data_IF_119548593571
#
_entry.id   IF_119548593571
#
_cell.length_a   1.000
_cell.length_b   1.000
_cell.length_c   1.000
_cell.angle_alpha   90.00
_cell.angle_beta   90.00
_cell.angle_gamma   90.00
#
_symmetry.space_group_name_H-M   'P 1'
#
loop_
_entity.id
_entity.type
_entity.pdbx_description
1 polymer ?
#
# COMPACT_ATOMS: atom_id res chain seq x y z
N UNK A 1 26.22 9.30 -15.93
CA UNK A 1 25.16 8.38 -15.84
C UNK A 1 25.08 7.40 -15.08
N UNK A 2 25.51 6.17 -15.51
CA UNK A 2 25.29 5.04 -14.77
C UNK A 2 24.29 4.87 -12.90
N UNK A 3 24.72 6.14 -12.40
CA UNK A 3 24.57 6.61 -11.05
C UNK A 3 22.65 6.95 -10.97
N UNK A 4 22.77 7.78 -11.91
CA UNK A 4 20.91 8.54 -12.45
C UNK A 4 20.22 7.56 -12.48
N UNK A 5 20.51 6.39 -13.38
CA UNK A 5 19.93 5.28 -13.58
C UNK A 5 18.82 4.42 -12.69
N UNK A 6 20.42 4.21 -11.69
CA UNK A 6 20.10 3.13 -10.41
C UNK A 6 18.92 4.18 -9.50
N UNK A 7 19.09 4.90 -9.31
CA UNK A 7 17.67 6.06 -8.38
C UNK A 7 17.01 5.93 -9.04
N UNK A 8 16.73 6.16 -10.75
CA UNK A 8 15.65 6.27 -11.39
C UNK A 8 14.75 4.68 -10.65
N UNK A 9 15.72 3.39 -10.98
CA UNK A 9 14.71 2.39 -10.92
C UNK A 9 14.50 2.00 -9.78
N UNK A 10 15.55 2.72 -8.86
CA UNK A 10 14.87 2.19 -6.97
C UNK A 10 13.94 3.48 -6.96
N UNK A 11 13.60 4.65 -7.13
CA UNK A 11 12.61 5.02 -6.93
C UNK A 11 11.32 4.16 -7.63
N UNK A 12 11.24 4.05 -9.58
CA UNK A 12 10.29 3.34 -9.72
C UNK A 12 9.99 2.05 -8.87
N UNK A 13 11.03 1.33 -8.93
CA UNK A 13 10.93 -0.29 -7.80
C UNK A 13 9.96 0.02 -6.58
N UNK A 14 10.24 1.28 -5.98
CA UNK A 14 9.51 1.68 -4.44
C UNK A 14 8.02 2.20 -4.85
N UNK A 15 7.62 2.64 -6.14
CA UNK A 15 6.45 3.35 -6.43
C UNK A 15 5.57 2.16 -6.62
N UNK A 16 6.24 1.08 -7.76
CA UNK A 16 5.63 -0.23 -8.09
C UNK A 16 4.90 -1.06 -7.03
N UNK A 17 5.97 -1.19 -5.92
CA UNK A 17 5.81 -1.88 -5.01
C UNK A 17 4.90 -1.33 -3.77
N UNK A 18 4.34 0.15 -3.90
CA UNK A 18 3.01 0.59 -3.60
C UNK A 18 2.30 0.50 -4.30
N UNK A 19 2.22 0.10 -5.47
CA UNK A 19 1.03 0.00 -6.46
C UNK A 19 0.50 -1.74 -6.16
N UNK A 20 1.45 -2.16 -5.84
CA UNK A 20 1.11 -3.57 -5.88
C UNK A 20 0.72 -3.80 -4.54
N UNK A 21 1.07 -3.46 -3.65
CA UNK A 21 0.62 -3.19 -2.21
C UNK A 21 -1.17 -3.08 -2.14
N UNK A 22 -1.52 -1.93 -3.06
CA UNK A 22 -2.57 -1.62 -3.06
C UNK A 22 -3.86 -2.42 -3.94
N UNK A 23 -3.44 -2.62 -4.67
CA UNK A 23 -3.87 -3.87 -5.79
C UNK A 23 -4.31 -4.98 -4.73
N UNK A 24 -2.87 -5.88 -4.30
CA UNK A 24 -3.37 -6.85 -2.90
C UNK A 24 -4.56 -6.50 -1.99
N UNK A 25 -4.12 -5.23 -1.29
CA UNK A 25 -5.21 -5.15 -0.36
C UNK A 25 -6.71 -5.34 -0.85
N UNK A 26 -6.81 -4.51 -2.38
CA UNK A 26 -8.46 -4.79 -3.24
C UNK A 26 -8.60 -6.11 -3.53
N UNK A 27 -7.56 -6.62 -3.84
CA UNK A 27 -8.02 -8.37 -4.04
C UNK A 27 -8.52 -8.76 -2.68
N UNK A 28 -7.90 -9.07 -1.47
CA UNK A 28 -8.20 -9.62 -0.40
C UNK A 28 -9.75 -9.09 0.00
N UNK A 29 -10.17 -7.83 -0.19
CA UNK A 29 -11.33 -7.37 0.95
C UNK A 29 -12.49 -7.53 -0.42
N UNK A 30 -12.74 -7.69 -1.67
CA UNK A 30 -13.28 -8.05 -2.46
C UNK A 30 -13.56 -9.61 -2.51
N UNK A 31 -12.33 -10.38 -2.32
CA UNK A 31 -12.24 -11.98 -2.59
C UNK A 31 -13.33 -12.63 -1.00
N UNK A 32 -12.74 -11.64 -0.33
CA UNK A 32 -13.81 -11.68 1.10
C UNK A 32 -15.49 -11.30 1.30
N UNK A 33 -15.90 -10.18 0.67
CA UNK A 33 -16.82 -9.64 0.42
C UNK A 33 -17.58 -10.28 -0.22
N UNK A 34 -16.86 -11.13 -1.42
CA UNK A 34 -17.76 -12.11 -1.96
C UNK A 34 -18.20 -12.91 -1.62
N UNK A 35 -17.00 -13.75 -0.68
CA UNK A 35 -17.38 -14.80 -0.02
C UNK A 35 -18.41 -14.86 0.68
N UNK A 36 -18.33 -13.73 1.79
CA UNK A 36 -19.33 -13.44 2.56
C UNK A 36 -21.00 -13.20 2.10
N UNK A 37 -20.66 -11.86 0.97
CA UNK A 37 -22.33 -12.18 0.17
C UNK A 37 -22.86 -13.47 -0.43
N UNK A 38 -21.55 -14.54 -0.85
CA UNK A 38 -22.42 -15.49 -0.93
C UNK A 38 -22.93 -16.63 0.18
N UNK A 39 -22.21 -16.27 1.14
CA UNK A 39 -22.63 -17.20 2.63
C UNK A 39 -23.85 -16.57 3.16
N UNK A 40 -24.06 -15.20 3.23
CA UNK A 40 -25.57 -14.69 3.40
C UNK A 40 -26.72 -14.43 2.94
N UNK A 41 -25.92 -14.69 1.39
CA UNK A 41 -27.54 -14.35 0.29
C UNK A 41 -28.14 -12.76 0.18
N UNK A 42 -27.55 -12.53 1.13
CA UNK A 42 -27.86 -10.50 0.99
C UNK A 42 -27.18 -9.91 -0.13
N UNK A 43 -28.07 -10.21 -1.46
CA UNK A 43 -27.94 -9.28 -2.74
C UNK A 43 -26.90 -8.48 -2.34
N UNK A 44 -26.43 -7.31 -3.35
CA UNK A 44 -25.25 -7.53 -3.08
C UNK A 44 -24.66 -6.22 -1.70
N UNK A 45 -25.06 -6.09 -0.93
CA UNK A 45 -24.98 -5.01 -0.05
C UNK A 45 -23.81 -4.97 1.01
N UNK A 46 -23.88 -6.56 1.35
CA UNK A 46 -22.16 -7.07 2.13
C UNK A 46 -20.84 -6.71 1.54
N UNK A 47 -21.18 -6.99 -0.12
CA UNK A 47 -19.70 -6.86 -1.10
C UNK A 47 -19.72 -5.21 -1.02
N UNK A 48 -20.67 -4.43 -1.04
CA UNK A 48 -20.37 -3.11 -1.19
C UNK A 48 -19.68 -2.27 -0.21
N UNK A 49 -20.27 -2.70 1.27
CA UNK A 49 -19.52 -2.40 2.42
C UNK A 49 -18.70 -2.82 2.87
N UNK A 50 -17.90 -4.21 2.34
CA UNK A 50 -16.31 -4.96 2.67
C UNK A 50 -15.77 -4.19 0.98
N UNK A 51 -16.29 -3.94 0.36
CA UNK A 51 -15.70 -3.05 -0.82
C UNK A 51 -15.04 -1.91 -0.52
N UNK A 52 -15.82 -1.08 0.07
CA UNK A 52 -15.53 0.02 0.94
C UNK A 52 -14.45 -0.07 1.88
N UNK A 53 -14.76 -0.84 3.46
CA UNK A 53 -13.75 -1.23 3.78
C UNK A 53 -12.56 -1.60 3.50
N UNK A 54 -12.55 -2.62 2.10
CA UNK A 54 -11.50 -3.21 1.72
C UNK A 54 -9.93 -1.51 0.96
N UNK A 55 -11.16 -1.03 0.55
CA UNK A 55 -10.65 0.44 -0.17
C UNK A 55 -9.89 1.02 1.14
N UNK A 56 -10.96 1.75 2.04
CA UNK A 56 -10.37 2.42 3.51
C UNK A 56 -8.82 1.22 4.36
N UNK A 57 -9.21 0.05 4.14
CA UNK A 57 -7.97 -0.41 4.99
C UNK A 57 -6.69 -0.33 4.23
N UNK A 58 -6.93 -0.60 2.71
CA UNK A 58 -5.97 -0.19 1.84
C UNK A 58 -5.33 0.96 2.03
N UNK A 59 -6.13 2.34 1.96
CA UNK A 59 -5.62 3.14 1.92
C UNK A 59 -5.21 3.45 3.68
N UNK A 60 -5.84 3.11 4.38
CA UNK A 60 -4.83 3.14 5.76
C UNK A 60 -3.61 2.79 5.84
N UNK A 61 -3.97 1.40 5.47
CA UNK A 61 -2.18 0.66 5.73
C UNK A 61 -1.11 1.91 5.23
N UNK A 62 -1.36 1.82 3.43
CA UNK A 62 -0.21 2.93 2.39
C UNK A 62 0.28 4.27 3.62
N UNK A 63 -1.23 4.82 3.98
CA UNK A 63 -1.03 6.05 5.12
C UNK A 63 -0.14 5.69 6.26
N UNK A 64 0.03 4.71 6.65
CA UNK A 64 0.72 4.08 7.65
C UNK A 64 2.12 3.78 7.06
N UNK A 65 2.60 2.44 6.34
CA UNK A 65 3.62 2.75 6.05
C UNK A 65 4.60 3.83 5.23
N UNK A 66 3.64 5.23 4.08
CA UNK A 66 4.08 6.10 4.26
C UNK A 66 4.87 6.83 4.92
N UNK A 67 4.24 7.03 6.40
CA UNK A 67 4.62 7.57 7.49
C UNK A 67 5.85 6.91 8.00
N UNK A 68 5.87 5.73 7.95
CA UNK A 68 7.11 4.95 8.80
C UNK A 68 8.39 5.11 7.80
N UNK A 69 7.71 5.37 6.37
CA UNK A 69 9.15 5.04 5.36
C UNK A 69 9.67 6.60 5.51
N UNK A 70 8.44 7.73 5.36
CA UNK A 70 9.48 8.69 5.74
C UNK A 70 10.10 9.07 7.14
N UNK A 71 9.74 8.35 8.16
CA UNK A 71 10.61 8.10 9.57
C UNK A 71 11.72 7.43 9.46
N UNK A 72 11.84 6.43 8.83
CA UNK A 72 13.19 5.44 8.37
C UNK A 72 14.21 6.57 7.50
N UNK A 73 13.65 7.23 6.66
CA UNK A 73 14.68 7.90 5.66
C UNK A 73 14.90 8.89 6.35
N UNK A 74 14.57 9.56 7.77
CA UNK A 74 15.46 10.81 8.79
C UNK A 74 16.27 10.20 9.43
N UNK A 75 16.48 8.63 9.79
CA UNK A 75 17.17 7.69 10.64
C UNK A 75 18.50 7.39 9.54
N UNK A 76 18.91 7.95 8.41
CA UNK A 76 19.47 7.73 7.63
C UNK A 76 20.11 8.53 7.20
N UNK A 77 20.51 9.62 7.94
CA UNK A 77 21.74 10.45 7.96
C UNK A 77 22.50 10.73 9.42
N UNK A 78 23.73 9.49 9.10
CA UNK A 78 24.65 10.16 10.15
C UNK A 78 24.94 11.71 9.35
N UNK A 79 24.86 12.39 10.76
CA UNK A 79 25.50 14.06 10.65
C UNK A 79 26.68 13.92 10.13
N UNK A 80 27.25 13.84 9.46
CA UNK A 80 28.57 14.27 8.86
C UNK A 80 28.97 15.84 8.87
N UNK A 81 28.07 16.55 9.94
CA UNK A 81 29.01 17.34 10.49
C UNK A 81 30.46 17.10 11.11
N UNK A 82 31.65 17.11 10.32
CA UNK A 82 33.26 17.93 10.81
C UNK A 82 34.19 17.77 9.87
N UNK A 83 34.49 19.03 9.44
CA UNK A 83 35.95 19.04 8.59
C UNK A 83 35.92 20.24 7.94
#
# INVERSE_FOLDING_TARGET
MKEDTRRSIRELAYYSSLGLSIVLSIFIGLFAGIYLDATFGTRPVFTFVFLGLGIVAGFRNIFHAMNKLRKEDKDKKPDNKDG
#
